data_IF_942651862998
#
_entry.id   IF_942651862998
#
_cell.length_a   1.000
_cell.length_b   1.000
_cell.length_c   1.000
_cell.angle_alpha   90.00
_cell.angle_beta   90.00
_cell.angle_gamma   90.00
#
_symmetry.space_group_name_H-M   'P 1'
#
loop_
_entity.id
_entity.type
_entity.pdbx_description
1 polymer ?
#
# COMPACT_ATOMS: atom_id res chain seq x y z
N UNK A 1 18.50 92.66 -7.02
CA UNK A 1 17.53 92.89 -5.89
C UNK A 1 17.51 91.43 -5.44
N UNK A 2 17.98 91.19 -4.79
CA UNK A 2 18.25 91.39 -2.89
C UNK A 2 16.76 90.97 -2.75
N UNK A 3 16.38 90.37 -1.54
CA UNK A 3 15.33 89.72 -0.06
C UNK A 3 14.68 88.83 -0.55
N UNK A 4 14.84 87.42 0.32
CA UNK A 4 14.40 87.55 1.47
C UNK A 4 12.97 87.06 1.76
N UNK A 5 12.31 85.93 2.49
CA UNK A 5 13.21 85.69 3.71
C UNK A 5 12.03 83.85 3.99
N UNK A 6 12.18 83.79 4.78
CA UNK A 6 11.99 82.15 5.54
C UNK A 6 10.70 81.53 6.00
N UNK A 7 10.52 80.40 6.08
CA UNK A 7 10.42 79.47 7.28
C UNK A 7 11.44 77.81 6.60
N UNK A 8 12.05 77.96 8.07
CA UNK A 8 12.26 76.99 9.39
C UNK A 8 11.36 76.30 9.41
N UNK A 9 11.25 75.11 10.32
CA UNK A 9 12.72 74.35 10.86
C UNK A 9 12.16 73.28 11.15
N UNK A 10 13.14 71.84 11.41
CA UNK A 10 13.49 70.76 12.31
C UNK A 10 14.07 69.64 11.39
N UNK A 11 15.47 69.76 11.80
CA UNK A 11 16.48 69.02 12.76
C UNK A 11 16.27 67.13 12.30
N UNK A 12 17.07 66.98 11.87
CA UNK A 12 17.96 66.32 13.04
C UNK A 12 19.65 66.06 12.19
N UNK A 13 20.85 66.36 12.91
CA UNK A 13 21.88 65.95 12.57
C UNK A 13 22.29 64.43 13.00
N UNK A 14 22.86 63.78 12.47
CA UNK A 14 23.91 62.60 12.96
C UNK A 14 25.31 62.64 11.90
N UNK A 15 26.47 63.41 11.59
CA UNK A 15 27.33 63.02 12.39
C UNK A 15 27.99 61.63 11.51
N UNK A 16 29.19 61.81 11.00
CA UNK A 16 29.72 60.97 9.86
C UNK A 16 30.92 60.25 11.14
N UNK A 17 30.21 58.86 11.10
CA UNK A 17 31.57 58.03 12.09
C UNK A 17 32.57 57.66 11.07
N UNK A 18 34.24 57.54 11.85
CA UNK A 18 34.91 57.51 11.92
C UNK A 18 35.39 55.79 11.92
N UNK A 19 34.83 55.49 10.26
CA UNK A 19 35.60 53.75 10.49
C UNK A 19 37.22 53.68 10.48
N UNK A 20 37.67 53.43 11.49
CA UNK A 20 38.76 53.15 11.69
C UNK A 20 39.03 51.33 11.22
N UNK A 21 40.38 50.92 10.47
CA UNK A 21 40.15 49.68 10.13
C UNK A 21 41.07 49.27 11.37
N UNK A 22 40.08 47.38 11.72
CA UNK A 22 40.92 46.69 12.92
C UNK A 22 42.35 46.99 13.28
N UNK A 23 43.06 47.17 12.15
CA UNK A 23 44.41 47.09 12.63
C UNK A 23 45.18 48.18 13.14
N UNK A 24 44.09 49.48 12.80
CA UNK A 24 44.71 50.46 13.36
C UNK A 24 43.88 50.22 15.12
N UNK A 25 42.78 49.69 15.05
CA UNK A 25 42.08 49.91 16.71
C UNK A 25 43.20 48.94 17.40
N UNK A 26 43.76 47.90 16.67
CA UNK A 26 44.29 46.60 17.48
C UNK A 26 46.10 47.26 17.54
N UNK A 27 46.23 48.12 17.08
CA UNK A 27 47.84 48.69 16.96
C UNK A 27 47.68 49.90 18.45
N UNK A 28 46.17 50.68 18.13
CA UNK A 28 46.21 51.62 19.25
C UNK A 28 45.99 51.14 20.84
N UNK A 29 45.66 49.90 20.82
CA UNK A 29 45.40 49.41 21.55
C UNK A 29 46.77 48.68 22.22
N UNK A 30 47.40 48.31 21.64
CA UNK A 30 48.75 47.53 21.96
C UNK A 30 49.55 48.63 22.22
N UNK A 31 49.60 49.61 21.75
CA UNK A 31 50.49 50.62 21.92
C UNK A 31 50.14 51.36 23.18
N UNK A 32 48.95 51.63 23.85
CA UNK A 32 48.32 51.88 24.83
C UNK A 32 49.28 51.05 25.98
N UNK A 33 49.32 49.57 25.90
CA UNK A 33 49.35 48.80 27.06
C UNK A 33 50.97 48.81 27.25
N UNK A 34 51.68 48.68 26.18
CA UNK A 34 52.90 48.14 25.57
C UNK A 34 54.34 49.42 26.59
N UNK A 35 54.57 49.50 27.80
CA UNK A 35 55.21 50.58 28.54
C UNK A 35 57.34 50.07 27.78
N UNK A 36 57.11 48.89 27.25
CA UNK A 36 58.82 48.97 26.66
C UNK A 36 58.80 48.04 25.47
N UNK A 37 59.76 48.18 25.03
CA UNK A 37 59.39 47.19 23.20
C UNK A 37 59.58 45.51 23.32
N UNK A 38 59.89 45.00 24.72
CA UNK A 38 60.00 43.58 25.03
C UNK A 38 58.55 43.39 25.50
N UNK A 39 57.86 44.10 26.24
CA UNK A 39 56.41 43.95 26.45
C UNK A 39 55.46 43.97 25.21
N UNK A 40 55.48 45.03 24.17
CA UNK A 40 55.31 44.93 22.78
C UNK A 40 55.80 43.45 22.24
N UNK A 41 56.43 42.79 22.24
CA UNK A 41 56.79 41.95 21.54
C UNK A 41 56.07 40.44 22.32
N UNK A 42 56.08 40.75 23.50
CA UNK A 42 55.38 39.74 24.39
C UNK A 42 53.70 39.62 24.43
N UNK A 43 53.38 41.00 24.16
CA UNK A 43 51.98 41.35 23.73
C UNK A 43 51.56 40.81 22.54
N UNK A 44 52.25 40.78 21.20
CA UNK A 44 51.95 39.96 20.17
C UNK A 44 52.38 38.62 19.99
N UNK A 45 53.25 38.00 20.60
CA UNK A 45 53.16 36.85 20.98
C UNK A 45 51.89 35.98 21.02
N UNK A 46 51.79 36.98 22.21
CA UNK A 46 50.31 36.36 23.67
C UNK A 46 49.02 36.37 22.35
N UNK A 47 48.97 37.40 21.41
CA UNK A 47 48.18 37.75 20.77
C UNK A 47 47.74 36.47 19.26
N UNK A 48 49.36 36.52 19.21
CA UNK A 48 48.94 35.42 18.24
C UNK A 48 48.37 34.33 18.45
N UNK A 49 49.04 33.35 19.80
CA UNK A 49 48.63 32.65 20.14
C UNK A 49 47.27 32.61 20.40
N UNK A 50 46.97 33.65 20.92
CA UNK A 50 45.00 33.25 21.33
C UNK A 50 44.38 33.73 19.87
N UNK A 51 44.77 33.93 19.16
CA UNK A 51 44.54 33.83 17.18
C UNK A 51 44.71 32.28 16.77
N UNK A 52 45.86 31.84 16.99
CA UNK A 52 45.71 30.48 16.71
C UNK A 52 44.81 29.45 17.49
N UNK A 53 44.75 29.62 19.28
CA UNK A 53 43.89 28.44 19.77
C UNK A 53 42.29 29.16 19.18
N UNK A 54 41.69 30.23 19.03
CA UNK A 54 40.44 30.53 18.49
C UNK A 54 40.51 30.34 17.37
N UNK A 55 41.57 30.01 16.37
CA UNK A 55 41.24 29.15 14.94
C UNK A 55 41.11 27.74 15.22
N UNK A 56 41.71 27.27 16.02
CA UNK A 56 42.03 25.79 16.49
C UNK A 56 40.55 25.16 17.20
N UNK A 57 39.49 26.05 18.12
CA UNK A 57 38.24 25.88 18.76
C UNK A 57 37.55 26.27 18.12
N UNK A 58 37.72 26.94 16.79
CA UNK A 58 36.58 27.46 15.61
C UNK A 58 36.52 26.59 14.45
N UNK A 59 37.73 25.57 14.51
CA UNK A 59 37.44 24.57 13.32
C UNK A 59 36.81 23.27 14.19
N UNK A 60 36.66 23.14 15.72
CA UNK A 60 36.03 22.20 15.87
C UNK A 60 34.45 22.64 16.06
N UNK A 61 34.14 24.07 15.94
CA UNK A 61 32.73 24.31 16.21
C UNK A 61 32.51 24.32 14.78
N UNK A 62 33.39 24.83 13.50
CA UNK A 62 32.67 24.63 12.03
C UNK A 62 32.34 23.50 11.45
N UNK A 63 33.16 22.68 12.20
CA UNK A 63 33.14 20.81 11.57
C UNK A 63 31.21 20.31 12.22
N UNK A 64 31.11 21.10 13.19
CA UNK A 64 30.12 20.83 13.39
C UNK A 64 28.84 21.57 13.34
N UNK A 65 28.92 22.75 13.21
CA UNK A 65 27.92 23.94 11.91
C UNK A 65 27.66 23.76 10.32
N UNK A 66 28.72 22.88 9.99
CA UNK A 66 28.90 22.33 8.58
C UNK A 66 28.02 21.27 7.99
N UNK A 67 27.04 20.89 9.66
CA UNK A 67 25.83 19.83 9.07
C UNK A 67 24.41 20.60 9.13
N UNK A 68 24.61 21.95 9.71
CA UNK A 68 23.87 22.68 9.93
C UNK A 68 23.30 24.44 9.38
N UNK A 69 22.88 24.02 7.90
CA UNK A 69 22.78 25.33 6.81
C UNK A 69 23.99 25.76 6.40
N UNK A 70 24.07 25.58 5.15
CA UNK A 70 24.28 26.90 4.09
C UNK A 70 23.67 26.90 2.86
N UNK A 71 23.36 28.12 2.44
CA UNK A 71 22.42 28.78 1.83
C UNK A 71 22.12 28.30 0.24
N UNK A 72 20.94 28.91 -0.36
CA UNK A 72 20.39 28.90 -1.74
C UNK A 72 21.77 29.41 -2.35
N UNK A 73 22.28 28.79 -3.53
CA UNK A 73 22.79 28.64 -5.24
C UNK A 73 22.45 28.10 -4.89
N UNK A 74 21.74 28.12 -7.09
CA UNK A 74 21.34 26.69 -7.94
C UNK A 74 22.01 25.76 -7.73
N UNK A 75 21.16 24.77 -7.56
CA UNK A 75 22.10 23.26 -7.50
C UNK A 75 22.26 22.75 -8.54
N UNK A 76 23.52 23.15 -8.90
CA UNK A 76 23.91 21.73 -10.06
C UNK A 76 23.47 20.58 -9.42
N UNK A 77 22.22 20.18 -9.74
CA UNK A 77 22.32 18.80 -9.76
C UNK A 77 23.01 17.74 -9.41
N UNK A 78 24.29 17.54 -8.33
CA UNK A 78 25.29 16.80 -7.98
C UNK A 78 24.23 15.34 -7.30
N UNK A 79 23.15 15.45 -7.24
CA UNK A 79 22.16 14.53 -6.69
C UNK A 79 22.56 13.18 -7.34
N UNK A 80 23.27 12.14 -6.51
CA UNK A 80 23.05 10.64 -7.00
C UNK A 80 21.67 10.62 -7.81
N UNK A 81 21.24 10.48 -9.18
CA UNK A 81 20.23 10.20 -9.59
C UNK A 81 19.54 9.50 -8.39
N UNK A 82 17.91 10.11 -8.85
CA UNK A 82 16.74 9.35 -8.04
C UNK A 82 16.12 8.06 -8.81
N UNK A 83 17.18 6.74 -8.60
CA UNK A 83 17.13 5.92 -9.54
C UNK A 83 16.01 5.32 -9.39
N UNK A 84 14.78 5.66 -10.11
CA UNK A 84 13.02 5.41 -9.96
C UNK A 84 13.02 4.58 -11.20
N UNK A 85 13.85 3.42 -11.44
CA UNK A 85 13.46 2.51 -11.92
C UNK A 85 12.88 1.51 -11.19
N UNK A 86 11.51 1.51 -11.51
CA UNK A 86 10.97 0.24 -10.04
C UNK A 86 9.81 -0.36 -10.82
N UNK A 87 9.15 -1.15 -9.65
CA UNK A 87 7.84 -2.19 -10.21
C UNK A 87 6.91 -2.12 -9.04
N UNK A 88 5.58 -2.18 -9.23
CA UNK A 88 4.91 -2.62 -7.74
C UNK A 88 4.77 -4.23 -7.88
N UNK A 89 4.94 -4.83 -9.12
CA UNK A 89 5.70 -6.70 -8.49
C UNK A 89 6.94 -6.79 -8.73
N UNK A 90 7.57 -6.62 -9.48
CA UNK A 90 9.12 -6.69 -9.85
C UNK A 90 10.40 -6.12 -8.47
N UNK A 91 10.68 -7.13 -8.43
CA UNK A 91 12.08 -6.70 -7.11
C UNK A 91 13.07 -6.18 -7.93
N UNK A 92 13.77 -5.42 -7.73
CA UNK A 92 15.16 -4.70 -7.64
C UNK A 92 16.49 -5.32 -7.78
N UNK A 93 17.30 -5.81 -8.44
CA UNK A 93 18.13 -6.67 -8.27
C UNK A 93 19.19 -5.17 -9.22
N UNK A 94 20.82 -5.84 -8.80
CA UNK A 94 21.99 -5.01 -9.34
C UNK A 94 22.66 -5.96 -9.85
N UNK A 95 22.38 -7.18 -10.12
CA UNK A 95 22.82 -8.88 -10.88
C UNK A 95 21.70 -9.18 -10.88
N UNK A 96 21.80 -9.92 -12.21
CA UNK A 96 20.67 -10.84 -12.61
C UNK A 96 20.50 -12.04 -11.58
N UNK A 97 19.20 -12.20 -11.42
CA UNK A 97 19.43 -13.40 -10.46
C UNK A 97 18.93 -14.36 -11.45
N UNK A 98 19.57 -15.72 -11.01
CA UNK A 98 19.01 -16.87 -11.44
C UNK A 98 17.50 -16.93 -11.07
N UNK A 99 17.29 -17.08 -10.12
CA UNK A 99 15.89 -17.51 -9.14
C UNK A 99 15.37 -16.10 -8.70
N UNK A 100 14.27 -15.45 -8.88
CA UNK A 100 13.63 -13.90 -8.64
C UNK A 100 13.29 -13.92 -7.45
N UNK A 101 12.58 -13.51 -6.50
CA UNK A 101 11.90 -13.37 -5.97
C UNK A 101 10.30 -13.94 -5.96
N UNK A 102 9.92 -15.20 -5.11
CA UNK A 102 8.86 -15.65 -5.92
C UNK A 102 7.56 -14.82 -5.29
N UNK A 103 5.91 -14.44 -5.75
CA UNK A 103 5.48 -13.36 -5.82
C UNK A 103 3.89 -14.51 -5.96
N UNK A 104 3.39 -14.74 -5.38
CA UNK A 104 1.88 -15.40 -5.18
C UNK A 104 0.77 -13.91 -5.61
N UNK A 105 0.45 -14.31 -6.82
CA UNK A 105 -0.84 -13.17 -6.93
C UNK A 105 -2.14 -13.81 -7.95
N UNK A 106 -3.09 -13.21 -6.95
CA UNK A 106 -4.46 -13.48 -6.81
C UNK A 106 -5.13 -13.54 -8.35
N UNK A 107 -5.64 -14.00 -8.99
CA UNK A 107 -6.31 -13.69 -10.57
C UNK A 107 -8.07 -13.38 -10.07
N UNK A 108 -8.93 -13.02 -10.97
CA UNK A 108 -10.28 -13.35 -11.14
C UNK A 108 -9.97 -14.82 -12.02
N UNK A 109 -11.45 -15.81 -11.85
CA UNK A 109 -11.39 -16.79 -12.45
C UNK A 109 -12.57 -16.49 -13.00
N UNK A 110 -13.40 -15.78 -12.72
CA UNK A 110 -15.22 -15.53 -13.43
C UNK A 110 -15.36 -16.11 -14.95
N UNK A 111 -14.14 -15.83 -15.79
CA UNK A 111 -14.08 -15.93 -17.06
C UNK A 111 -13.45 -17.17 -17.44
N UNK A 112 -13.60 -17.52 -19.24
CA UNK A 112 -12.88 -18.37 -19.33
C UNK A 112 -11.14 -18.29 -19.82
N UNK A 113 -10.19 -17.31 -19.06
CA UNK A 113 -9.32 -16.87 -19.45
C UNK A 113 -8.99 -15.93 -18.15
N UNK A 114 -8.09 -16.23 -17.16
CA UNK A 114 -7.17 -15.32 -15.92
C UNK A 114 -6.17 -14.31 -16.74
N UNK A 115 -6.18 -13.45 -15.90
CA UNK A 115 -5.15 -12.09 -16.27
C UNK A 115 -4.52 -11.67 -14.91
N UNK A 116 -3.33 -10.91 -14.78
CA UNK A 116 -2.77 -10.14 -13.51
C UNK A 116 -1.75 -9.06 -14.79
N UNK A 117 -1.90 -8.08 -13.85
CA UNK A 117 -0.79 -6.62 -14.05
C UNK A 117 0.41 -6.73 -13.30
N UNK A 118 1.21 -6.12 -13.70
CA UNK A 118 2.57 -5.30 -13.54
C UNK A 118 2.84 -3.88 -14.34
N UNK A 119 3.69 -3.37 -13.63
CA UNK A 119 3.40 -1.80 -13.64
C UNK A 119 5.32 -1.74 -13.88
N UNK A 120 5.98 -1.17 -14.83
CA UNK A 120 7.36 -0.53 -14.88
C UNK A 120 7.37 0.72 -15.23
N UNK A 121 8.13 0.95 -14.18
CA UNK A 121 8.36 2.81 -14.47
C UNK A 121 9.30 3.75 -13.78
N UNK A 122 9.84 4.97 -13.98
CA UNK A 122 10.37 5.96 -13.53
C UNK A 122 10.05 6.85 -12.86
N UNK A 123 8.85 6.48 -12.00
CA UNK A 123 8.26 7.65 -11.18
C UNK A 123 8.38 7.09 -9.91
N UNK A 124 7.49 8.48 -9.11
CA UNK A 124 6.40 7.61 -7.92
C UNK A 124 5.24 7.96 -8.37
N UNK A 125 4.80 6.42 -7.99
CA UNK A 125 3.28 6.44 -8.41
C UNK A 125 2.49 7.21 -7.95
N UNK A 126 2.41 7.55 -6.52
CA UNK A 126 1.41 8.72 -5.86
C UNK A 126 1.85 9.50 -6.34
N UNK A 127 3.29 10.19 -7.04
CA UNK A 127 3.32 11.80 -7.88
C UNK A 127 4.24 11.60 -8.92
N UNK A 128 3.76 11.71 -10.11
CA UNK A 128 4.33 11.39 -11.14
C UNK A 128 4.66 12.94 -11.69
N UNK A 129 5.05 13.83 -11.05
CA UNK A 129 5.79 14.95 -10.70
C UNK A 129 7.59 14.58 -10.24
N UNK A 130 8.06 13.71 -9.82
CA UNK A 130 9.05 13.19 -9.32
C UNK A 130 9.53 11.96 -10.26
N UNK A 131 10.38 12.29 -10.78
CA UNK A 131 10.75 11.18 -11.60
C UNK A 131 12.24 11.01 -11.98
N UNK A 132 12.75 9.91 -12.57
CA UNK A 132 14.14 9.56 -12.76
C UNK A 132 15.02 10.85 -13.83
N UNK A 133 16.12 11.43 -13.64
CA UNK A 133 16.66 12.53 -14.37
C UNK A 133 17.33 12.04 -15.60
N UNK A 134 16.96 10.66 -15.60
CA UNK A 134 17.97 9.84 -16.65
C UNK A 134 17.09 8.71 -17.42
N UNK A 135 17.58 8.76 -18.55
CA UNK A 135 16.80 7.58 -19.59
C UNK A 135 17.21 6.07 -18.69
N UNK A 136 16.31 4.97 -18.82
CA UNK A 136 16.36 3.65 -18.51
C UNK A 136 15.96 2.66 -19.69
N UNK A 137 16.38 2.46 -20.70
CA UNK A 137 15.90 1.25 -21.55
C UNK A 137 16.10 -0.10 -20.76
N UNK A 138 15.08 -1.00 -21.03
CA UNK A 138 14.79 -2.49 -20.56
C UNK A 138 14.59 -3.10 -21.59
N UNK A 139 14.87 -3.83 -21.86
CA UNK A 139 14.03 -5.56 -22.51
C UNK A 139 13.58 -6.20 -21.35
N UNK A 140 12.11 -6.25 -22.08
CA UNK A 140 11.01 -7.21 -21.03
C UNK A 140 11.14 -8.89 -21.75
N UNK A 141 11.37 -9.39 -21.21
CA UNK A 141 11.62 -11.00 -20.85
C UNK A 141 10.92 -11.33 -19.83
N UNK A 142 9.80 -12.85 -20.43
CA UNK A 142 8.67 -13.59 -20.17
C UNK A 142 8.98 -14.58 -20.16
N UNK A 143 8.87 -15.38 -19.20
CA UNK A 143 9.18 -16.95 -19.61
C UNK A 143 7.74 -18.05 -18.74
N UNK A 144 7.03 -18.64 -18.63
CA UNK A 144 6.33 -19.48 -18.65
C UNK A 144 6.43 -20.81 -18.58
N UNK A 145 6.12 -21.59 -17.38
CA UNK A 145 6.55 -22.96 -16.83
C UNK A 145 5.87 -23.40 -16.36
N UNK A 146 5.85 -25.02 -16.12
CA UNK A 146 4.80 -25.03 -15.41
C UNK A 146 5.24 -25.55 -13.88
N UNK A 147 4.67 -25.50 -13.18
CA UNK A 147 4.95 -25.66 -11.63
C UNK A 147 5.27 -27.14 -11.14
N UNK A 148 4.69 -28.23 -12.44
CA UNK A 148 5.11 -29.49 -11.79
C UNK A 148 6.12 -30.40 -12.79
N UNK A 149 6.98 -29.26 -12.91
CA UNK A 149 8.37 -30.00 -13.46
C UNK A 149 9.06 -29.48 -14.47
N UNK A 150 8.87 -27.77 -14.26
CA UNK A 150 9.82 -26.55 -14.92
C UNK A 150 9.11 -26.74 -16.79
N UNK A 151 8.91 -27.64 -17.35
CA UNK A 151 8.31 -27.60 -18.41
C UNK A 151 8.63 -26.12 -19.24
N UNK A 152 8.82 -25.63 -19.94
CA UNK A 152 8.19 -24.53 -20.83
C UNK A 152 6.89 -24.36 -21.28
N UNK A 153 6.25 -23.74 -21.12
CA UNK A 153 4.76 -23.33 -21.48
C UNK A 153 4.87 -22.22 -22.76
N UNK A 154 4.63 -22.26 -24.43
CA UNK A 154 4.48 -21.65 -25.04
C UNK A 154 3.27 -21.10 -25.63
N UNK A 155 2.25 -21.52 -25.18
CA UNK A 155 0.97 -21.70 -25.95
C UNK A 155 -0.08 -21.37 -25.07
N UNK A 156 -1.30 -20.80 -25.02
CA UNK A 156 -2.20 -21.03 -23.74
C UNK A 156 -2.13 -19.22 -22.94
N UNK A 157 -1.14 -18.34 -23.53
CA UNK A 157 -1.14 -17.27 -22.61
C UNK A 157 -0.18 -16.48 -23.60
N UNK A 158 -0.63 -15.01 -23.45
CA UNK A 158 -0.62 -14.16 -23.90
C UNK A 158 0.27 -12.60 -23.08
N UNK A 159 0.91 -11.82 -23.74
CA UNK A 159 1.56 -10.44 -22.88
C UNK A 159 1.12 -9.27 -24.03
N UNK A 160 0.47 -8.49 -23.22
CA UNK A 160 0.28 -6.77 -23.56
C UNK A 160 0.38 -5.80 -22.61
N UNK A 161 1.41 -4.83 -23.37
CA UNK A 161 1.80 -4.84 -24.80
C UNK A 161 2.93 -5.57 -25.10
N UNK A 162 2.98 -6.31 -26.11
CA UNK A 162 4.21 -7.16 -26.70
C UNK A 162 5.43 -6.97 -25.80
N UNK A 163 6.34 -8.18 -25.48
CA UNK A 163 7.57 -8.42 -25.03
C UNK A 163 8.07 -7.52 -25.88
N UNK A 164 9.75 -6.59 -25.30
CA UNK A 164 10.42 -6.17 -26.34
C UNK A 164 11.68 -4.99 -25.06
N UNK A 165 12.06 -4.30 -26.08
CA UNK A 165 12.35 -3.12 -25.44
C UNK A 165 11.77 -1.76 -25.42
N UNK A 166 12.13 -1.20 -24.38
CA UNK A 166 11.34 -0.20 -23.68
C UNK A 166 11.99 1.18 -23.38
N UNK A 167 12.05 2.47 -23.64
CA UNK A 167 12.50 3.47 -23.13
C UNK A 167 11.87 4.16 -22.01
N UNK A 168 12.50 4.33 -20.85
CA UNK A 168 11.84 4.90 -20.04
C UNK A 168 12.79 6.60 -20.01
N UNK A 169 11.65 7.75 -20.59
CA UNK A 169 13.03 8.73 -20.94
C UNK A 169 13.48 9.56 -19.63
N UNK A 170 14.08 10.20 -19.42
CA UNK A 170 14.70 11.14 -18.12
C UNK A 170 14.17 12.39 -17.85
N UNK A 171 13.18 12.66 -18.93
CA UNK A 171 12.81 14.06 -18.78
C UNK A 171 11.00 14.01 -18.54
N UNK A 172 10.49 13.03 -18.27
CA UNK A 172 9.06 12.77 -17.69
C UNK A 172 8.86 11.40 -17.18
N UNK A 173 7.72 11.72 -16.44
CA UNK A 173 7.39 10.37 -15.86
C UNK A 173 6.49 9.66 -16.87
N UNK A 174 6.92 8.29 -16.88
CA UNK A 174 6.38 7.21 -18.14
C UNK A 174 5.83 6.05 -16.59
N UNK A 175 5.04 5.52 -17.18
CA UNK A 175 4.50 4.27 -16.71
C UNK A 175 4.04 3.13 -17.42
N UNK A 176 4.59 2.29 -17.31
CA UNK A 176 4.28 0.94 -18.63
C UNK A 176 3.46 -0.29 -17.69
N UNK A 177 2.15 -0.45 -18.07
CA UNK A 177 1.39 -1.31 -17.60
C UNK A 177 1.24 -2.67 -19.02
N UNK A 178 1.88 -3.74 -17.96
CA UNK A 178 1.64 -5.00 -18.64
C UNK A 178 0.75 -5.78 -18.09
N UNK A 179 -0.14 -6.94 -18.89
CA UNK A 179 -1.34 -7.32 -18.96
C UNK A 179 -0.91 -8.96 -19.23
N UNK A 180 -0.98 -9.72 -18.24
CA UNK A 180 -0.63 -11.25 -18.77
C UNK A 180 -1.47 -12.05 -18.94
N UNK A 181 -2.01 -12.57 -19.36
CA UNK A 181 -3.42 -13.42 -19.95
C UNK A 181 -3.20 -14.89 -20.36
N UNK A 182 -3.68 -15.77 -19.37
CA UNK A 182 -3.36 -16.75 -19.79
C UNK A 182 -4.96 -17.96 -19.47
N UNK A 183 -4.99 -18.86 -20.51
CA UNK A 183 -6.15 -19.74 -20.34
C UNK A 183 -6.63 -20.53 -19.00
N UNK A 184 -7.66 -20.30 -18.03
CA UNK A 184 -8.20 -20.56 -16.94
C UNK A 184 -7.54 -22.22 -16.72
N UNK A 185 -7.63 -23.28 -17.77
CA UNK A 185 -7.08 -24.57 -17.22
C UNK A 185 -5.67 -24.61 -17.24
N UNK A 186 -4.88 -23.34 -17.18
CA UNK A 186 -3.64 -23.35 -16.97
C UNK A 186 -3.44 -22.90 -15.53
N UNK A 187 -4.39 -22.49 -14.54
CA UNK A 187 -4.23 -22.16 -12.92
C UNK A 187 -3.73 -23.51 -12.40
N UNK A 188 -3.30 -22.64 -11.50
CA UNK A 188 -2.35 -23.59 -10.49
C UNK A 188 -1.48 -24.88 -10.86
N UNK A 189 -1.18 -24.39 -12.62
CA UNK A 189 -0.34 -25.31 -12.90
C UNK A 189 0.73 -24.15 -13.79
N UNK A 190 0.83 -23.40 -13.68
CA UNK A 190 1.86 -22.16 -14.63
C UNK A 190 2.44 -21.35 -13.51
N UNK A 191 3.58 -20.80 -13.66
CA UNK A 191 4.42 -19.91 -13.07
C UNK A 191 5.19 -19.29 -14.36
N UNK A 192 5.08 -17.78 -13.88
CA UNK A 192 5.99 -16.88 -15.03
C UNK A 192 6.87 -16.26 -14.12
N UNK A 193 8.48 -16.41 -15.11
CA UNK A 193 9.54 -15.52 -14.66
C UNK A 193 9.43 -14.20 -15.27
N UNK A 194 9.39 -13.12 -14.90
CA UNK A 194 9.52 -12.26 -15.20
C UNK A 194 11.09 -11.09 -15.25
N UNK A 195 11.45 -10.69 -16.49
CA UNK A 195 12.46 -9.88 -16.35
C UNK A 195 12.57 -7.97 -17.25
N UNK A 196 12.36 -7.33 -16.57
CA UNK A 196 12.82 -6.24 -16.81
C UNK A 196 14.44 -5.63 -16.70
N UNK A 197 15.20 -6.46 -17.92
CA UNK A 197 16.55 -6.16 -17.94
C UNK A 197 16.89 -5.09 -18.91
N UNK A 198 17.65 -4.35 -17.76
CA UNK A 198 18.63 -2.94 -18.15
C UNK A 198 19.37 -3.54 -19.27
N UNK A 199 19.42 -2.54 -20.32
CA UNK A 199 20.39 -2.35 -21.16
C UNK A 199 21.44 -1.20 -21.00
N UNK A 200 22.42 -2.48 -21.08
CA UNK A 200 23.86 -1.77 -19.92
C UNK A 200 23.92 -0.69 -21.02
N UNK A 201 25.34 0.32 -20.75
CA UNK A 201 25.71 1.50 -21.47
C UNK A 201 24.46 2.75 -21.98
N UNK A 202 23.28 2.08 -22.28
CA UNK A 202 21.88 3.18 -22.63
C UNK A 202 21.24 3.64 -21.38
N UNK A 203 21.61 3.32 -20.25
CA UNK A 203 20.58 3.26 -19.17
C UNK A 203 21.20 3.85 -17.71
N UNK A 204 22.04 5.22 -17.96
CA UNK A 204 22.64 5.99 -16.77
C UNK A 204 21.68 6.31 -15.41
N UNK A 205 20.40 6.49 -15.65
CA UNK A 205 18.90 6.41 -14.87
C UNK A 205 18.82 5.30 -13.78
N UNK A 206 19.83 3.88 -13.98
CA UNK A 206 19.57 3.54 -12.77
C UNK A 206 21.15 2.53 -12.50
N UNK A 207 21.89 1.72 -11.48
CA UNK A 207 22.37 0.83 -11.38
C UNK A 207 21.87 -0.38 -11.37
N UNK A 208 20.89 -0.76 -11.33
CA UNK A 208 20.11 -2.42 -11.53
C UNK A 208 20.65 -2.64 -13.15
N UNK A 209 20.88 -4.18 -12.82
CA UNK A 209 20.71 -5.01 -13.54
C UNK A 209 19.38 -5.44 -14.17
N UNK A 210 18.44 -5.57 -13.59
CA UNK A 210 16.93 -5.87 -13.61
C UNK A 210 16.28 -5.75 -12.49
N UNK A 211 14.71 -5.85 -13.06
CA UNK A 211 13.15 -6.10 -12.41
C UNK A 211 12.93 -7.23 -12.57
N UNK A 212 12.92 -8.10 -11.65
CA UNK A 212 12.54 -9.55 -11.68
C UNK A 212 11.67 -9.84 -10.42
N UNK A 213 10.88 -11.04 -10.81
CA UNK A 213 9.89 -11.82 -9.82
C UNK A 213 9.63 -13.06 -10.80
N UNK A 214 9.11 -13.65 -9.64
CA UNK A 214 8.74 -15.23 -9.88
C UNK A 214 7.41 -15.45 -9.85
N UNK A 215 6.45 -15.36 -10.42
CA UNK A 215 4.85 -15.10 -10.54
C UNK A 215 3.97 -16.43 -10.67
N UNK A 216 3.59 -16.40 -9.41
CA UNK A 216 2.29 -18.01 -9.56
C UNK A 216 1.35 -17.21 -8.99
N UNK A 217 0.39 -17.36 -10.43
CA UNK A 217 -1.12 -17.46 -10.72
C UNK A 217 -1.57 -17.96 -9.14
N UNK A 218 -2.29 -17.40 -8.43
CA UNK A 218 -3.29 -18.63 -7.56
C UNK A 218 -4.78 -18.17 -7.56
N UNK A 219 -5.85 -19.46 -7.46
CA UNK A 219 -7.29 -18.80 -7.27
C UNK A 219 -7.47 -17.79 -5.83
N UNK A 220 -8.54 -16.60 -6.36
CA UNK A 220 -8.99 -16.37 -5.23
C UNK A 220 -9.85 -17.48 -4.35
N UNK A 221 -9.42 -17.51 -2.83
CA UNK A 221 -10.46 -18.09 -2.44
C UNK A 221 -11.78 -17.63 -2.20
N UNK A 222 -12.50 -18.56 -3.18
CA UNK A 222 -14.22 -17.79 -3.15
C UNK A 222 -14.32 -17.92 -1.26
N UNK A 223 -15.04 -16.73 -1.15
CA UNK A 223 -15.37 -16.44 0.10
C UNK A 223 -17.21 -17.18 -0.78
N UNK A 224 -17.35 -18.12 0.32
CA UNK A 224 -18.91 -18.40 0.03
C UNK A 224 -19.98 -17.48 0.04
N UNK A 225 -20.25 -16.65 -0.87
CA UNK A 225 -21.20 -15.97 -1.29
C UNK A 225 -22.49 -16.42 -0.40
N UNK A 226 -22.34 -16.00 0.92
CA UNK A 226 -24.03 -16.40 1.86
C UNK A 226 -24.35 -17.92 1.26
N UNK A 227 -23.88 -18.56 2.57
CA UNK A 227 -25.04 -20.02 2.87
C UNK A 227 -25.93 -19.90 3.86
N UNK A 228 -27.21 -20.50 3.24
CA UNK A 228 -27.87 -20.84 4.50
C UNK A 228 -28.37 -21.93 4.29
N UNK A 229 -27.41 -22.89 5.89
CA UNK A 229 -27.58 -24.46 6.29
C UNK A 229 -28.44 -24.17 7.42
N UNK A 230 -29.06 -25.47 7.63
CA UNK A 230 -30.60 -25.63 8.78
C UNK A 230 -29.80 -27.29 9.55
N UNK A 231 -30.53 -27.23 10.63
CA UNK A 231 -30.04 -29.01 11.27
C UNK A 231 -31.11 -28.64 12.56
N UNK A 232 -31.77 -29.97 12.77
CA UNK A 232 -32.68 -30.20 13.93
C UNK A 232 -31.29 -29.56 14.96
N UNK A 233 -31.22 -29.16 16.30
CA UNK A 233 -30.25 -28.82 17.32
C UNK A 233 -30.73 -29.54 18.28
N UNK A 234 -31.69 -30.06 18.95
CA UNK A 234 -32.03 -31.50 19.63
C UNK A 234 -31.29 -32.61 19.29
N UNK A 235 -30.98 -33.23 20.00
CA UNK A 235 -30.21 -34.74 20.03
C UNK A 235 -30.19 -36.09 20.86
N UNK A 236 -31.38 -35.98 21.21
CA UNK A 236 -32.37 -36.94 22.37
C UNK A 236 -33.13 -38.10 21.26
N UNK A 237 -33.97 -38.77 21.56
CA UNK A 237 -35.16 -39.66 20.94
C UNK A 237 -36.15 -38.86 20.51
N UNK A 238 -36.05 -38.60 19.27
CA UNK A 238 -37.27 -37.66 18.77
C UNK A 238 -39.05 -37.61 19.46
N UNK A 239 -39.04 -38.49 19.96
CA UNK A 239 -39.97 -39.17 20.73
C UNK A 239 -40.41 -38.36 22.21
N UNK A 240 -38.99 -38.23 22.75
CA UNK A 240 -39.22 -37.80 24.17
C UNK A 240 -39.75 -36.06 24.14
N UNK A 241 -39.53 -35.49 22.64
CA UNK A 241 -39.82 -33.80 22.86
C UNK A 241 -41.43 -33.60 22.67
N UNK A 242 -41.79 -32.58 22.90
CA UNK A 242 -43.08 -31.98 22.73
C UNK A 242 -42.86 -30.60 21.78
N UNK A 243 -41.46 -30.14 21.78
CA UNK A 243 -41.34 -28.98 20.62
C UNK A 243 -39.88 -29.50 20.81
N UNK A 244 -39.43 -28.83 19.54
CA UNK A 244 -38.15 -29.24 18.20
C UNK A 244 -37.63 -27.90 17.83
N UNK A 245 -36.61 -27.63 18.15
CA UNK A 245 -35.61 -26.65 17.98
C UNK A 245 -34.92 -26.82 16.31
N UNK A 246 -34.92 -25.97 15.41
CA UNK A 246 -34.27 -26.27 14.26
C UNK A 246 -33.51 -24.72 13.83
N UNK A 247 -32.10 -25.06 13.89
CA UNK A 247 -31.27 -24.44 13.85
C UNK A 247 -31.13 -23.83 12.34
N UNK A 248 -30.65 -22.98 12.07
CA UNK A 248 -31.21 -21.86 11.03
C UNK A 248 -29.29 -21.00 11.22
N UNK A 249 -28.77 -21.23 9.89
CA UNK A 249 -27.32 -20.38 10.17
C UNK A 249 -26.98 -19.71 8.96
N UNK A 250 -26.75 -18.46 9.09
CA UNK A 250 -26.65 -17.52 7.47
C UNK A 250 -25.01 -17.52 7.97
N UNK A 251 -24.57 -17.26 6.33
CA UNK A 251 -23.18 -17.22 6.55
C UNK A 251 -22.67 -15.80 5.73
N UNK A 252 -21.46 -15.12 5.19
CA UNK A 252 -21.43 -14.02 4.78
C UNK A 252 -21.96 -12.80 4.26
N UNK A 253 -23.51 -12.54 4.40
CA UNK A 253 -24.08 -11.77 4.06
C UNK A 253 -25.57 -11.48 4.59
N UNK A 254 -26.33 -10.99 4.54
CA UNK A 254 -27.78 -10.76 5.27
C UNK A 254 -28.71 -11.54 3.60
N UNK A 255 -29.45 -12.66 3.84
CA UNK A 255 -30.32 -13.34 2.90
C UNK A 255 -31.81 -13.45 3.35
N UNK A 256 -32.55 -13.88 2.36
CA UNK A 256 -33.46 -14.40 2.33
C UNK A 256 -34.07 -15.42 2.52
N UNK A 257 -34.28 -16.31 3.88
CA UNK A 257 -34.57 -17.42 3.89
C UNK A 257 -36.26 -18.20 3.99
N UNK A 258 -36.25 -19.37 2.98
CA UNK A 258 -36.97 -20.31 3.36
C UNK A 258 -37.30 -21.41 3.94
N UNK A 259 -37.69 -21.36 5.03
CA UNK A 259 -38.11 -22.81 5.44
C UNK A 259 -39.20 -22.94 5.43
N UNK A 260 -38.87 -24.75 5.49
CA UNK A 260 -40.33 -25.52 5.15
C UNK A 260 -40.27 -26.75 6.46
N UNK A 261 -41.39 -27.19 6.55
CA UNK A 261 -41.12 -28.42 8.33
C UNK A 261 -42.91 -29.07 7.47
N UNK A 262 -42.77 -29.97 7.91
CA UNK A 262 -43.43 -31.42 8.10
C UNK A 262 -44.79 -31.65 8.33
N UNK A 263 -45.76 -32.59 8.07
CA UNK A 263 -46.77 -32.48 8.65
C UNK A 263 -47.17 -32.47 10.26
N UNK A 264 -46.16 -33.92 10.89
CA UNK A 264 -46.24 -33.50 12.51
C UNK A 264 -45.98 -32.56 13.13
N UNK A 265 -45.27 -31.25 12.74
CA UNK A 265 -44.95 -30.37 13.28
C UNK A 265 -45.62 -28.78 13.19
N UNK A 266 -45.77 -28.12 14.05
CA UNK A 266 -46.38 -26.59 13.53
C UNK A 266 -45.55 -25.49 14.64
N UNK A 267 -45.13 -24.64 13.28
CA UNK A 267 -44.25 -23.53 13.51
C UNK A 267 -44.67 -22.63 14.92
N UNK A 268 -43.45 -22.25 15.79
CA UNK A 268 -44.21 -21.04 16.99
C UNK A 268 -45.31 -20.24 16.41
N UNK A 269 -46.42 -20.18 16.97
CA UNK A 269 -47.51 -19.22 16.66
C UNK A 269 -46.91 -17.54 16.54
N UNK A 270 -45.99 -17.55 17.58
CA UNK A 270 -45.24 -16.24 18.19
C UNK A 270 -44.08 -15.52 16.84
N UNK A 271 -43.60 -16.64 15.75
CA UNK A 271 -42.57 -16.37 15.07
C UNK A 271 -42.85 -15.21 14.01
N UNK A 272 -43.76 -15.24 13.57
CA UNK A 272 -44.41 -14.30 12.32
C UNK A 272 -44.55 -12.53 13.46
N UNK A 273 -44.54 -12.97 14.66
CA UNK A 273 -44.88 -11.53 15.54
C UNK A 273 -42.83 -11.22 15.80
N UNK A 274 -42.40 -12.24 16.17
CA UNK A 274 -40.89 -12.16 17.14
C UNK A 274 -39.94 -11.65 15.77
N UNK A 275 -40.15 -12.07 14.72
CA UNK A 275 -40.31 -11.18 12.87
C UNK A 275 -40.83 -9.72 12.24
N UNK A 276 -41.67 -9.35 13.49
CA UNK A 276 -42.18 -8.10 13.03
C UNK A 276 -40.87 -6.83 12.74
N UNK A 277 -40.69 -6.84 11.13
CA UNK A 277 -40.02 -5.72 10.33
C UNK A 277 -38.72 -5.96 9.94
N UNK A 278 -38.82 -7.48 10.04
CA UNK A 278 -38.36 -7.93 8.82
C UNK A 278 -39.24 -8.52 7.73
N UNK A 279 -38.58 -8.93 6.49
CA UNK A 279 -39.75 -9.69 5.77
C UNK A 279 -40.11 -10.59 5.38
N UNK A 280 -41.12 -10.79 6.47
CA UNK A 280 -41.54 -12.18 7.06
C UNK A 280 -42.94 -12.43 7.06
N UNK A 281 -43.30 -13.67 5.94
CA UNK A 281 -43.79 -14.21 5.53
C UNK A 281 -44.60 -15.72 5.97
N UNK A 282 -45.51 -15.95 6.32
CA UNK A 282 -45.75 -17.48 7.01
C UNK A 282 -47.08 -18.17 6.15
N UNK A 283 -46.93 -19.32 5.45
CA UNK A 283 -47.92 -20.03 4.85
C UNK A 283 -47.91 -20.79 5.53
N UNK A 284 -48.68 -21.25 6.49
CA UNK A 284 -49.59 -22.41 7.13
C UNK A 284 -49.36 -23.49 6.68
N UNK A 285 -50.31 -23.59 5.31
CA UNK A 285 -51.43 -24.66 4.38
C UNK A 285 -50.19 -25.38 3.88
N UNK A 286 -49.14 -24.10 2.83
CA UNK A 286 -48.35 -24.53 2.39
C UNK A 286 -46.47 -25.25 3.39
N UNK A 287 -46.54 -25.16 5.06
CA UNK A 287 -45.71 -25.35 5.66
C UNK A 287 -44.65 -24.78 5.48
N UNK A 288 -44.13 -23.27 5.44
CA UNK A 288 -43.63 -22.46 4.31
C UNK A 288 -43.57 -21.26 5.39
N UNK A 289 -41.98 -21.09 5.41
CA UNK A 289 -42.04 -19.39 5.97
C UNK A 289 -40.65 -18.38 5.85
N UNK A 290 -40.96 -17.44 4.94
CA UNK A 290 -40.09 -16.61 4.49
C UNK A 290 -39.35 -15.52 5.26
N UNK A 291 -38.32 -15.20 5.54
CA UNK A 291 -37.93 -14.21 6.26
C UNK A 291 -36.29 -13.31 5.97
N UNK A 292 -35.94 -12.08 6.52
CA UNK A 292 -34.68 -11.88 5.79
C UNK A 292 -33.54 -12.55 7.45
N UNK A 293 -32.51 -12.60 7.57
CA UNK A 293 -31.69 -13.35 8.20
C UNK A 293 -30.59 -12.61 8.08
N UNK A 294 -29.64 -11.72 8.54
CA UNK A 294 -28.15 -11.46 8.85
C UNK A 294 -27.17 -12.45 9.35
N UNK A 295 -26.00 -12.52 8.99
CA UNK A 295 -24.96 -13.46 9.14
C UNK A 295 -25.27 -13.93 10.57
N UNK A 296 -25.51 -15.02 11.20
CA UNK A 296 -25.51 -15.49 12.56
C UNK A 296 -26.50 -16.97 12.61
N UNK A 297 -26.38 -17.34 13.73
CA UNK A 297 -27.36 -18.57 14.14
C UNK A 297 -28.19 -18.15 14.59
N UNK A 298 -29.60 -18.73 14.03
CA UNK A 298 -31.00 -18.38 14.87
C UNK A 298 -31.62 -19.99 15.22
N UNK A 299 -32.19 -19.70 16.20
CA UNK A 299 -33.53 -21.13 16.72
C UNK A 299 -34.72 -20.94 16.09
N UNK A 300 -35.24 -21.57 15.39
CA UNK A 300 -36.67 -21.72 14.94
C UNK A 300 -37.09 -22.33 15.72
N UNK A 301 -38.36 -22.27 16.60
CA UNK A 301 -39.34 -23.49 17.23
C UNK A 301 -40.32 -23.77 16.87
N UNK A 302 -40.71 -25.25 16.85
CA UNK A 302 -41.53 -26.01 16.03
C UNK A 302 -42.53 -26.77 17.85
N UNK A 303 -43.74 -27.26 17.31
CA UNK A 303 -44.46 -27.76 18.43
C UNK A 303 -44.84 -29.06 17.56
N UNK A 304 -44.93 -30.23 18.23
CA UNK A 304 -45.80 -31.14 17.61
C UNK A 304 -47.30 -31.14 17.47
N UNK A 305 -47.71 -31.32 16.53
CA UNK A 305 -49.63 -31.73 16.60
C UNK A 305 -50.11 -32.05 17.04
N UNK A 306 -50.79 -31.63 18.13
CA UNK A 306 -51.48 -32.92 19.03
C UNK A 306 -52.88 -33.68 18.32
N UNK A 307 -52.86 -35.08 18.62
CA UNK A 307 -53.64 -35.96 18.06
C UNK A 307 -52.87 -36.25 16.66
N UNK A 308 -52.11 -35.86 15.76
CA UNK A 308 -51.07 -36.59 15.35
C UNK A 308 -50.23 -37.88 16.10
N UNK A 309 -50.05 -38.88 14.75
CA UNK A 309 -49.08 -40.16 15.27
C UNK A 309 -47.79 -39.54 16.30
N UNK A 310 -47.17 -39.74 17.10
CA UNK A 310 -45.76 -39.51 17.97
C UNK A 310 -44.61 -39.09 16.45
N UNK A 311 -43.94 -38.37 16.66
CA UNK A 311 -42.77 -38.61 15.63
C UNK A 311 -41.93 -39.55 16.28
N UNK A 312 -41.49 -40.10 15.24
CA UNK A 312 -40.21 -41.74 15.18
C UNK A 312 -39.36 -41.25 15.06
N UNK A 313 -38.47 -40.20 13.96
CA UNK A 313 -37.46 -40.18 13.01
C UNK A 313 -37.56 -38.36 13.22
N UNK A 314 -36.49 -37.96 12.90
CA UNK A 314 -36.03 -36.69 12.73
C UNK A 314 -36.55 -35.90 11.30
N UNK A 315 -36.28 -36.92 10.34
CA UNK A 315 -36.59 -37.06 8.84
C UNK A 315 -38.04 -36.68 8.62
N UNK A 316 -39.33 -37.15 9.64
CA UNK A 316 -40.64 -37.07 9.42
C UNK A 316 -40.89 -35.50 10.05
N UNK A 317 -40.59 -34.73 10.75
CA UNK A 317 -40.24 -33.56 10.56
C UNK A 317 -40.07 -32.48 9.89
N UNK A 318 -39.44 -32.70 8.94
CA UNK A 318 -39.66 -32.18 7.74
C UNK A 318 -38.65 -30.76 7.14
N UNK A 319 -37.49 -30.89 8.21
CA UNK A 319 -36.98 -29.57 8.24
C UNK A 319 -36.03 -29.31 7.37
N UNK A 320 -36.22 -28.41 6.72
CA UNK A 320 -35.26 -27.87 5.43
C UNK A 320 -35.03 -26.27 5.43
N UNK A 321 -34.06 -25.65 4.74
CA UNK A 321 -33.86 -24.67 4.88
C UNK A 321 -33.29 -24.31 3.06
N UNK A 322 -33.66 -23.08 2.51
CA UNK A 322 -32.82 -22.45 1.69
C UNK A 322 -32.43 -21.33 1.46
N UNK A 323 -31.54 -20.72 1.02
CA UNK A 323 -31.78 -18.89 0.36
C UNK A 323 -32.69 -18.81 -0.71
N UNK A 324 -33.91 -17.94 -0.50
CA UNK A 324 -34.78 -17.41 -1.29
C UNK A 324 -33.65 -16.61 -2.47
N UNK A 325 -34.69 -16.77 -3.25
CA UNK A 325 -34.67 -15.57 -4.54
C UNK A 325 -34.77 -14.44 -4.66
#
# INVERSE_FOLDING_TARGET
MLGNRKAKNNKHKLQAEERRSLTASLNGAIDGMAKTPQTRKVLWAVAFVLVIAALVFGLRLTYSAFSANDHLKAVAVTGTSQSLFASDVLAPYSEKPAEPAAKSVVVDTSGDTCSFTFRVYNCMLDDTNVFNDKEVDYTLDIQASSTNGGTSITSGWSINPAAGTVTLPGTQAKIVTYTVTFNKALLNNIKFKIFANVVPDKSPGTNLACLAAAVTPAERAAVESASVTGSWADSGAVGDYAAYNYRINVTGKQQTVTLKWGEKVELDPHFATNHAGVNCTVNTDERTATFTMSPGSEIVNFYWVGGSAKPSSWEELGGSVQAGS
#
